data_IF_227574745079
#
_entry.id   IF_227574745079
#
_cell.length_a   1.000
_cell.length_b   1.000
_cell.length_c   1.000
_cell.angle_alpha   90.00
_cell.angle_beta   90.00
_cell.angle_gamma   90.00
#
_symmetry.space_group_name_H-M   'P 1'
#
loop_
_entity.id
_entity.type
_entity.pdbx_description
1 polymer ?
#
# COMPACT_ATOMS: atom_id res chain seq x y z
N UNK A 1 -13.72 -8.61 22.10
CA UNK A 1 -13.05 -9.72 21.05
C UNK A 1 -11.54 -8.70 20.72
N UNK A 2 -10.54 -8.89 20.23
CA UNK A 2 -9.60 -8.28 20.50
C UNK A 2 -9.82 -7.75 18.64
N UNK A 3 -9.46 -6.53 18.62
CA UNK A 3 -9.37 -5.66 17.37
C UNK A 3 -8.78 -6.35 16.01
N UNK A 4 -9.21 -6.21 14.88
CA UNK A 4 -8.82 -7.18 13.48
C UNK A 4 -7.79 -6.79 13.14
N UNK A 5 -7.90 -5.05 13.72
CA UNK A 5 -6.67 -3.78 13.41
C UNK A 5 -5.98 -3.69 14.50
N UNK A 6 -4.87 -3.41 14.55
CA UNK A 6 -3.96 -2.47 15.45
C UNK A 6 -3.33 -1.50 14.80
N UNK A 7 -4.26 -0.52 15.40
CA UNK A 7 -3.66 1.02 14.82
C UNK A 7 -2.63 1.63 16.20
N UNK A 8 -1.31 1.80 15.59
CA UNK A 8 -0.53 2.60 16.43
C UNK A 8 0.03 4.30 15.90
N UNK A 9 0.54 5.24 16.63
CA UNK A 9 1.70 6.26 16.05
C UNK A 9 2.73 6.18 16.54
N UNK A 10 3.86 6.03 15.66
CA UNK A 10 5.32 6.59 16.29
C UNK A 10 5.59 7.82 15.56
N UNK A 11 5.37 8.82 16.37
CA UNK A 11 6.09 10.03 15.87
C UNK A 11 4.76 10.28 14.68
N UNK A 12 5.51 10.75 13.55
CA UNK A 12 4.00 11.18 12.43
C UNK A 12 3.98 9.46 11.32
N UNK A 13 4.49 8.72 11.82
CA UNK A 13 3.76 7.26 10.89
C UNK A 13 2.85 6.83 11.46
N UNK A 14 1.77 6.75 11.15
CA UNK A 14 0.92 5.58 11.37
C UNK A 14 1.00 3.57 11.06
N UNK A 15 0.70 3.28 12.07
CA UNK A 15 1.20 1.51 11.72
C UNK A 15 -0.15 1.09 11.80
N UNK A 16 -0.66 0.37 10.99
CA UNK A 16 -2.01 -0.28 10.75
C UNK A 16 -1.32 -1.88 10.32
N UNK A 17 -1.30 -2.92 11.72
CA UNK A 17 -1.40 -4.22 11.82
C UNK A 17 -2.93 -4.64 11.41
N UNK A 18 -2.94 -5.54 10.36
CA UNK A 18 -3.90 -6.74 10.42
C UNK A 18 -3.37 -8.03 11.39
N UNK A 19 -4.61 -8.25 12.47
CA UNK A 19 -4.47 -8.94 13.57
C UNK A 19 -5.53 -9.76 13.80
N UNK A 20 -5.25 -10.79 13.07
CA UNK A 20 -5.82 -11.93 13.04
C UNK A 20 -4.15 -12.86 12.86
N UNK A 21 -3.44 -13.13 13.84
CA UNK A 21 -1.92 -13.92 13.11
C UNK A 21 -2.80 -15.51 12.91
N UNK A 22 -3.74 -15.92 14.18
CA UNK A 22 -3.61 -17.38 13.99
C UNK A 22 -4.50 -17.74 12.44
N UNK A 23 -6.12 -16.79 11.96
CA UNK A 23 -5.95 -16.88 10.91
C UNK A 23 -5.00 -16.72 9.96
N UNK A 24 -4.12 -16.10 10.15
CA UNK A 24 -2.64 -15.99 8.61
C UNK A 24 -3.35 -14.54 8.51
N UNK A 25 -3.87 -13.72 8.75
CA UNK A 25 -4.44 -12.31 8.44
C UNK A 25 -5.65 -12.53 7.23
N UNK A 26 -6.24 -13.48 7.07
CA UNK A 26 -7.54 -14.01 6.12
C UNK A 26 -8.08 -12.89 6.31
N UNK A 27 -9.06 -12.49 5.10
CA UNK A 27 -9.68 -10.81 5.28
C UNK A 27 -11.24 -11.80 5.31
N UNK A 28 -11.80 -10.81 6.29
CA UNK A 28 -13.13 -10.91 6.26
C UNK A 28 -13.77 -9.65 6.57
N UNK A 29 -15.15 -9.50 6.69
CA UNK A 29 -15.74 -8.29 6.26
C UNK A 29 -15.40 -7.32 7.70
N UNK A 30 -15.25 -7.57 8.66
CA UNK A 30 -14.87 -7.09 9.52
C UNK A 30 -13.56 -6.40 9.54
N UNK A 31 -12.28 -7.39 8.98
CA UNK A 31 -11.51 -6.78 8.88
C UNK A 31 -11.18 -5.92 7.92
N UNK A 32 -12.07 -5.60 6.88
CA UNK A 32 -12.05 -4.79 6.02
C UNK A 32 -12.94 -3.61 6.39
N UNK A 33 -13.88 -3.51 7.03
CA UNK A 33 -14.06 -2.13 7.63
C UNK A 33 -13.53 -1.69 8.68
N UNK A 34 -12.99 -2.65 9.63
CA UNK A 34 -11.38 -1.76 10.64
C UNK A 34 -10.46 -1.67 9.95
N UNK A 35 -10.09 -1.66 8.64
CA UNK A 35 -8.84 -1.28 7.82
C UNK A 35 -9.68 0.26 7.45
N UNK A 36 -10.46 0.31 6.86
CA UNK A 36 -11.18 1.38 6.07
C UNK A 36 -11.28 2.15 7.35
N UNK A 37 -11.76 2.33 8.12
CA UNK A 37 -11.82 3.22 9.78
C UNK A 37 -10.38 3.20 10.12
N UNK A 38 -9.38 2.20 10.26
CA UNK A 38 -7.81 2.47 10.38
C UNK A 38 -7.60 4.31 9.38
N UNK A 39 -7.34 3.35 7.66
CA UNK A 39 -7.21 4.55 6.98
C UNK A 39 -7.77 5.74 7.40
N UNK A 40 -8.92 5.83 7.19
CA UNK A 40 -9.94 6.94 7.35
C UNK A 40 -9.45 7.85 8.46
N UNK A 41 -9.26 7.28 9.82
CA UNK A 41 -7.96 8.04 10.54
C UNK A 41 -7.29 8.33 10.26
N UNK A 42 -6.39 7.60 9.72
CA UNK A 42 -4.88 7.77 9.44
C UNK A 42 -4.64 9.11 8.68
N UNK A 43 -5.91 8.99 7.62
CA UNK A 43 -6.16 10.29 6.49
C UNK A 43 -6.50 11.76 7.22
N UNK A 44 -7.49 11.92 8.21
CA UNK A 44 -8.41 12.76 9.01
C UNK A 44 -6.98 13.17 9.59
N UNK A 45 -6.28 12.64 10.48
CA UNK A 45 -5.14 12.66 11.20
C UNK A 45 -3.91 13.75 10.72
N UNK A 46 -3.62 15.05 10.73
CA UNK A 46 -2.97 16.13 10.26
C UNK A 46 -1.93 15.85 10.87
N UNK A 47 -1.08 14.97 11.89
CA UNK A 47 0.05 14.72 12.81
C UNK A 47 0.54 13.30 12.04
N UNK A 48 0.12 12.82 11.48
CA UNK A 48 0.15 11.38 10.61
C UNK A 48 0.44 12.17 9.05
N UNK A 49 2.01 11.80 8.40
CA UNK A 49 2.45 11.76 7.25
C UNK A 49 2.57 10.97 6.33
N UNK A 50 3.15 9.90 7.14
CA UNK A 50 2.99 8.15 6.61
C UNK A 50 2.75 7.24 7.15
N UNK A 51 2.30 6.27 6.24
CA UNK A 51 1.63 4.77 6.70
C UNK A 51 2.57 3.70 6.50
N UNK A 52 2.11 2.56 7.64
CA UNK A 52 3.27 1.16 7.71
C UNK A 52 1.89 0.47 7.76
N UNK A 53 1.37 0.01 6.47
CA UNK A 53 0.46 -1.21 6.75
C UNK A 53 1.34 -2.69 6.87
N UNK A 54 0.92 -3.56 7.64
CA UNK A 54 1.64 -4.52 7.63
C UNK A 54 0.41 -6.38 8.08
N UNK A 55 0.80 -7.14 8.70
CA UNK A 55 0.33 -8.21 9.29
C UNK A 55 0.95 -8.76 10.51
N UNK A 56 0.10 -8.79 11.61
CA UNK A 56 0.61 -9.24 13.15
C UNK A 56 1.05 -11.42 12.73
N UNK A 57 1.93 -11.68 13.44
CA UNK A 57 2.71 -13.17 13.14
C UNK A 57 3.76 -12.82 12.19
N UNK A 58 3.24 -14.28 11.65
CA UNK A 58 3.65 -15.00 10.64
C UNK A 58 3.54 -15.13 8.72
N UNK A 59 2.67 -13.84 8.57
CA UNK A 59 2.14 -13.85 7.24
C UNK A 59 1.33 -12.02 7.12
N UNK A 60 1.52 -11.24 6.26
CA UNK A 60 1.13 -10.10 5.59
C UNK A 60 -0.31 -10.73 6.09
N UNK A 61 -0.53 -11.93 4.67
CA UNK A 61 -2.27 -12.22 4.89
C UNK A 61 -2.37 -13.23 3.79
N UNK A 62 -2.86 -14.35 4.11
CA UNK A 62 -2.85 -15.39 4.09
C UNK A 62 -4.52 -15.49 1.98
N UNK A 63 -4.61 -14.11 2.21
CA UNK A 63 -6.03 -14.01 1.24
C UNK A 63 -7.45 -14.39 1.94
N UNK A 64 -8.63 -14.24 0.70
CA UNK A 64 -10.02 -14.23 1.70
C UNK A 64 -9.76 -15.31 3.18
N UNK A 65 -10.73 -14.79 4.16
CA UNK A 65 -11.18 -16.17 4.86
C UNK A 65 -12.66 -17.45 4.72
N UNK A 66 -11.91 -18.14 4.11
CA UNK A 66 -12.68 -19.16 2.92
C UNK A 66 -13.62 -19.76 4.31
N UNK A 67 -13.69 -19.86 5.72
CA UNK A 67 -14.18 -20.65 7.07
C UNK A 67 -15.78 -19.37 7.08
N UNK A 68 -15.18 -18.32 6.77
CA UNK A 68 -16.38 -17.21 6.90
C UNK A 68 -17.33 -17.27 5.99
N UNK A 69 -17.44 -18.03 4.81
CA UNK A 69 -18.43 -17.51 3.92
C UNK A 69 -19.00 -16.29 3.00
N UNK A 70 -20.36 -16.37 3.38
CA UNK A 70 -20.72 -15.10 2.52
C UNK A 70 -21.73 -14.44 3.77
N UNK A 71 -21.59 -13.29 4.10
CA UNK A 71 -23.08 -12.49 4.83
C UNK A 71 -23.92 -12.28 4.12
N UNK A 72 -25.36 -13.08 4.42
CA UNK A 72 -26.68 -13.03 4.18
C UNK A 72 -26.39 -13.78 2.70
N UNK A 73 -27.10 -12.68 1.36
CA UNK A 73 -27.22 -13.03 0.21
C UNK A 73 -26.17 -12.55 -0.10
N UNK A 74 -24.96 -11.97 0.36
CA UNK A 74 -24.22 -11.68 -0.95
C UNK A 74 -23.36 -11.87 -1.93
N UNK A 75 -23.18 -11.82 -3.12
CA UNK A 75 -21.68 -12.85 -4.28
C UNK A 75 -20.69 -12.68 -3.65
N UNK A 76 -19.75 -13.43 -4.17
CA UNK A 76 -18.46 -12.71 -5.00
C UNK A 76 -17.83 -11.11 -5.30
N UNK A 77 -18.61 -10.95 -6.53
CA UNK A 77 -19.14 -9.75 -6.69
C UNK A 77 -19.42 -8.11 -5.50
N UNK A 78 -20.55 -8.67 -4.73
CA UNK A 78 -20.40 -8.16 -3.97
C UNK A 78 -19.18 -7.90 -2.79
N UNK A 79 -18.96 -8.73 -2.44
CA UNK A 79 -17.66 -8.79 -1.92
C UNK A 79 -16.63 -7.82 -2.21
N UNK A 80 -16.32 -8.09 -3.49
CA UNK A 80 -15.19 -7.77 -4.20
C UNK A 80 -15.56 -5.88 -4.14
N UNK A 81 -16.36 -5.62 -4.66
CA UNK A 81 -16.96 -3.92 -4.64
C UNK A 81 -17.41 -3.16 -3.34
N UNK A 82 -17.76 -4.24 -2.49
CA UNK A 82 -18.63 -3.20 -1.42
C UNK A 82 -17.72 -3.54 0.14
N UNK A 83 -16.70 -4.39 -0.02
CA UNK A 83 -15.67 -4.88 1.19
C UNK A 83 -14.48 -4.04 1.11
N UNK A 84 -13.69 -5.25 -0.34
CA UNK A 84 -12.52 -5.54 -0.71
C UNK A 84 -11.64 -3.83 -1.27
N UNK A 85 -12.98 -3.12 -2.27
CA UNK A 85 -12.72 -2.32 -2.91
C UNK A 85 -12.46 -0.80 -2.50
N UNK A 86 -13.65 -0.38 -1.62
CA UNK A 86 -13.27 0.88 -0.20
C UNK A 86 -12.18 0.62 0.35
N UNK A 87 -11.84 -0.17 0.58
CA UNK A 87 -10.05 -0.13 1.10
C UNK A 87 -9.17 0.00 0.37
N UNK A 88 -9.22 -0.81 -0.74
CA UNK A 88 -8.17 -0.71 -1.79
C UNK A 88 -7.93 0.62 -2.16
N UNK A 89 -9.27 1.30 -2.45
CA UNK A 89 -9.27 2.77 -2.81
C UNK A 89 -8.61 3.83 -1.82
N UNK A 90 -8.60 3.25 -0.95
CA UNK A 90 -8.17 3.99 0.60
C UNK A 90 -6.61 4.06 0.46
N UNK A 91 -6.25 3.16 0.02
CA UNK A 91 -5.12 2.78 -0.28
C UNK A 91 -4.15 3.90 -1.08
N UNK A 92 -5.12 3.24 -1.71
CA UNK A 92 -4.47 4.26 -3.22
C UNK A 92 -4.14 5.66 -3.93
N UNK A 93 -5.37 6.35 -2.81
CA UNK A 93 -5.86 7.04 -2.92
C UNK A 93 -5.86 8.49 -1.52
N UNK A 94 -5.30 7.82 -0.13
CA UNK A 94 -4.76 8.54 0.58
C UNK A 94 -3.76 9.27 0.06
N UNK A 95 -3.97 10.67 0.28
CA UNK A 95 -2.76 11.58 -0.09
C UNK A 95 -1.28 11.73 1.04
N UNK A 96 -0.99 10.38 1.48
CA UNK A 96 0.31 10.06 1.92
C UNK A 96 0.59 8.69 1.87
N UNK A 97 2.33 8.98 1.84
CA UNK A 97 2.97 7.42 1.20
C UNK A 97 2.08 6.71 2.03
N UNK A 98 2.21 5.40 1.66
CA UNK A 98 1.81 4.11 2.27
C UNK A 98 2.99 3.04 2.11
N UNK A 99 3.43 2.60 2.85
CA UNK A 99 4.75 1.67 2.61
C UNK A 99 3.95 -0.02 3.21
N UNK A 100 3.54 -1.11 2.61
CA UNK A 100 3.47 -2.33 3.05
C UNK A 100 4.42 -3.15 3.22
N UNK A 101 4.56 -3.45 4.64
CA UNK A 101 6.14 -4.02 5.04
C UNK A 101 5.51 -5.95 5.29
N UNK A 102 5.58 -6.23 4.45
CA UNK A 102 5.51 -7.84 4.06
C UNK A 102 6.17 -9.07 4.92
N UNK A 103 5.27 -9.67 5.89
CA UNK A 103 6.61 -10.54 6.70
C UNK A 103 5.56 -11.95 5.90
N UNK A 104 6.35 -12.95 5.88
CA UNK A 104 6.27 -14.18 5.51
C UNK A 104 5.76 -14.09 4.23
N UNK A 105 4.03 -14.12 4.02
CA UNK A 105 3.09 -13.99 2.31
C UNK A 105 2.41 -13.18 2.68
N UNK A 106 2.10 -12.91 1.56
CA UNK A 106 0.69 -12.26 0.97
C UNK A 106 0.23 -13.38 -0.21
N UNK A 107 -1.05 -13.48 0.07
CA UNK A 107 -1.46 -14.31 -0.56
C UNK A 107 -2.45 -13.92 -1.40
N UNK A 108 -3.23 -14.74 -2.57
CA UNK A 108 -4.42 -13.82 -3.06
C UNK A 108 -5.05 -12.74 -3.30
N UNK A 109 -5.98 -11.98 -2.15
CA UNK A 109 -6.74 -10.67 -2.27
C UNK A 109 -5.74 -10.01 -1.49
N UNK A 110 -4.95 -10.69 -0.42
CA UNK A 110 -3.60 -9.84 0.46
C UNK A 110 -2.13 -9.70 -0.43
N UNK A 111 -2.49 -10.31 -1.49
CA UNK A 111 -1.71 -9.73 -3.06
C UNK A 111 -1.76 -8.01 -3.33
N UNK A 112 -3.05 -8.54 -3.58
CA UNK A 112 -3.63 -7.45 -4.19
C UNK A 112 -3.62 -6.06 -3.26
N UNK A 113 -3.98 -6.02 -1.77
CA UNK A 113 -3.66 -5.02 -1.09
C UNK A 113 -2.15 -4.44 -0.34
N UNK A 114 -1.16 -6.07 -0.37
CA UNK A 114 0.16 -5.24 -0.72
C UNK A 114 0.82 -4.39 -1.97
N UNK A 115 0.32 -4.70 -3.22
CA UNK A 115 0.45 -4.05 -4.29
C UNK A 115 0.01 -2.42 -4.84
N UNK A 116 -1.17 -2.44 -4.14
CA UNK A 116 -1.76 -1.20 -3.71
C UNK A 116 -0.97 -0.29 -2.99
N UNK A 117 -0.19 -0.46 -1.99
CA UNK A 117 0.81 0.55 -1.73
C UNK A 117 1.61 1.35 -2.01
N UNK A 118 2.03 1.95 -2.40
CA UNK A 118 2.80 3.05 -2.62
C UNK A 118 4.23 2.42 -3.00
N UNK A 119 4.71 1.80 -1.82
CA UNK A 119 6.00 1.54 -1.71
C UNK A 119 6.14 -0.38 -0.78
N UNK A 120 6.79 -1.01 -1.70
CA UNK A 120 7.06 -2.76 -0.70
C UNK A 120 7.98 -2.95 -0.08
N UNK A 121 7.96 -3.08 1.11
CA UNK A 121 9.29 -3.78 2.57
C UNK A 121 9.19 -5.09 2.31
N UNK A 122 9.97 -6.06 1.66
CA UNK A 122 9.88 -7.44 2.13
C UNK A 122 10.63 -8.22 3.10
N UNK A 123 10.23 -9.22 4.21
CA UNK A 123 11.26 -9.85 4.99
C UNK A 123 11.96 -10.62 3.64
N UNK A 124 12.80 -11.05 3.48
CA UNK A 124 14.05 -11.92 2.91
C UNK A 124 13.83 -13.56 2.68
N UNK A 125 12.82 -13.86 3.58
CA UNK A 125 12.43 -15.11 3.55
C UNK A 125 10.86 -15.02 3.18
N UNK A 126 10.27 -14.00 2.72
CA UNK A 126 9.15 -13.78 2.69
C UNK A 126 8.58 -14.13 0.80
N UNK A 127 7.01 -14.42 1.01
CA UNK A 127 6.77 -14.54 -1.14
C UNK A 127 5.74 -14.14 -1.14
N UNK A 128 5.46 -13.66 -2.46
CA UNK A 128 4.23 -13.13 -2.62
C UNK A 128 3.60 -14.42 -4.02
N UNK A 129 2.24 -14.36 -3.75
CA UNK A 129 1.41 -15.70 -4.35
C UNK A 129 0.02 -15.16 -4.89
N UNK A 130 -0.44 -15.67 -5.92
CA UNK A 130 -1.51 -15.63 -6.83
C UNK A 130 -2.09 -16.98 -6.92
N UNK A 131 -2.45 -17.78 -5.69
CA UNK A 131 -3.19 -19.09 -5.94
C UNK A 131 -4.51 -19.46 -6.07
N UNK A 132 -5.40 -18.10 -7.43
CA UNK A 132 -6.30 -17.95 -7.78
C UNK A 132 -7.09 -19.44 -8.88
N UNK A 133 -5.54 -19.61 -10.06
CA UNK A 133 -6.28 -20.47 -10.90
C UNK A 133 -5.93 -21.85 -10.66
N UNK A 134 -5.40 -21.96 -9.32
CA UNK A 134 -5.37 -23.24 -8.65
C UNK A 134 -7.04 -23.97 -8.10
N UNK A 135 -7.55 -22.76 -7.70
CA UNK A 135 -9.26 -23.42 -7.27
C UNK A 135 -10.02 -22.45 -8.43
N UNK A 136 -10.18 -22.49 -9.99
CA UNK A 136 -10.95 -22.15 -10.58
C UNK A 136 -11.11 -20.86 -10.44
N UNK A 137 -10.35 -19.76 -9.52
CA UNK A 137 -10.84 -18.35 -9.56
C UNK A 137 -9.50 -17.08 -10.63
N UNK A 138 -10.13 -15.98 -10.96
CA UNK A 138 -8.87 -14.94 -11.59
C UNK A 138 -8.57 -14.39 -10.51
N UNK A 139 -7.35 -14.04 -10.59
CA UNK A 139 -6.70 -12.50 -9.46
C UNK A 139 -7.72 -11.43 -9.95
N UNK A 140 -8.28 -11.00 -8.23
CA UNK A 140 -8.56 -10.23 -8.05
C UNK A 140 -8.41 -8.97 -7.48
N UNK A 141 -8.82 -7.61 -6.96
CA UNK A 141 -8.52 -6.54 -5.82
C UNK A 141 -7.66 -5.82 -7.13
N UNK A 142 -8.03 -6.25 -8.38
CA UNK A 142 -7.21 -5.10 -8.71
C UNK A 142 -5.95 -6.03 -9.59
N UNK A 143 -5.38 -6.77 -8.92
CA UNK A 143 -3.51 -7.53 -9.04
C UNK A 143 -3.49 -7.73 -10.28
N UNK A 144 -4.65 -7.92 -11.45
CA UNK A 144 -4.44 -8.30 -12.72
C UNK A 144 -3.48 -6.97 -13.27
N UNK A 145 -4.21 -5.99 -13.23
CA UNK A 145 -4.28 -4.65 -13.41
C UNK A 145 -2.72 -4.08 -13.28
N UNK A 146 -2.19 -4.01 -11.61
CA UNK A 146 -1.69 -3.66 -11.57
C UNK A 146 0.16 -4.39 -12.15
N UNK A 147 0.02 -5.50 -12.05
CA UNK A 147 1.06 -6.70 -12.06
C UNK A 147 1.25 -6.27 -13.90
N UNK A 148 0.65 -6.08 -14.74
CA UNK A 148 0.44 -5.88 -16.17
C UNK A 148 1.36 -4.38 -16.11
N UNK A 149 0.51 -2.93 -15.75
CA UNK A 149 1.72 -1.88 -15.94
C UNK A 149 2.61 -1.91 -15.32
N UNK A 150 3.48 -3.14 -14.50
CA UNK A 150 4.60 -3.26 -13.63
C UNK A 150 5.32 -3.53 -14.11
N UNK A 151 4.87 -4.72 -14.98
CA UNK A 151 5.60 -6.10 -15.16
C UNK A 151 5.80 -6.35 -16.73
N UNK A 152 4.43 -5.38 -17.22
CA UNK A 152 3.88 -6.30 -18.93
C UNK A 152 3.51 -7.48 -18.71
N UNK A 153 2.68 -7.48 -19.69
CA UNK A 153 1.96 -8.73 -20.08
C UNK A 153 2.30 -10.29 -19.36
N UNK A 154 3.15 -10.27 -20.33
CA UNK A 154 3.77 -11.58 -20.44
C UNK A 154 4.37 -12.30 -19.36
N UNK A 155 4.83 -11.23 -17.96
CA UNK A 155 5.17 -11.65 -16.66
C UNK A 155 4.18 -11.48 -16.30
N UNK A 156 3.42 -10.57 -16.25
CA UNK A 156 2.22 -10.62 -15.19
C UNK A 156 1.36 -11.83 -15.32
N UNK A 157 1.04 -12.43 -16.83
CA UNK A 157 0.40 -13.46 -16.93
C UNK A 157 0.78 -14.80 -16.70
N UNK A 158 1.91 -14.93 -17.06
CA UNK A 158 2.87 -16.23 -16.05
C UNK A 158 2.48 -16.24 -14.78
N UNK A 159 3.35 -15.00 -13.86
CA UNK A 159 3.02 -15.09 -12.29
C UNK A 159 1.55 -15.34 -12.17
N UNK A 160 0.34 -15.06 -13.03
CA UNK A 160 -0.78 -15.18 -12.08
C UNK A 160 -1.39 -16.63 -12.45
N UNK A 161 -0.88 -17.41 -13.52
CA UNK A 161 -1.69 -18.55 -13.77
C UNK A 161 -0.84 -19.66 -13.23
N UNK A 162 0.81 -19.47 -13.02
CA UNK A 162 1.65 -20.97 -12.29
C UNK A 162 0.86 -21.11 -11.19
N UNK A 163 0.94 -19.76 -10.65
CA UNK A 163 0.45 -19.53 -8.80
C UNK A 163 1.92 -20.18 -8.52
N UNK A 164 2.72 -20.13 -8.71
CA UNK A 164 4.29 -19.71 -7.50
C UNK A 164 4.48 -18.92 -6.89
N UNK A 165 5.43 -19.33 -6.12
CA UNK A 165 5.54 -18.33 -5.36
C UNK A 165 6.77 -17.30 -5.67
N UNK A 166 6.75 -16.11 -5.21
CA UNK A 166 7.60 -14.97 -6.27
C UNK A 166 8.06 -14.91 -4.59
N UNK A 167 9.06 -15.19 -4.66
CA UNK A 167 10.24 -14.77 -3.41
C UNK A 167 11.03 -13.41 -3.59
N UNK A 168 10.92 -13.03 -2.04
CA UNK A 168 11.57 -11.46 -1.83
C UNK A 168 12.53 -11.01 -2.79
N UNK A 169 13.60 -11.84 -2.79
CA UNK A 169 14.85 -11.61 -3.99
C UNK A 169 13.93 -11.48 -5.57
N UNK A 170 13.33 -12.19 -5.74
CA UNK A 170 12.99 -12.27 -7.39
C UNK A 170 11.59 -10.78 -7.18
N UNK A 171 11.27 -10.45 -6.41
CA UNK A 171 10.26 -9.19 -6.10
C UNK A 171 10.86 -8.31 -6.18
N UNK A 172 12.21 -7.95 -5.81
CA UNK A 172 13.13 -6.90 -6.14
C UNK A 172 13.51 -6.75 -7.34
N UNK A 173 14.23 -7.94 -8.19
CA UNK A 173 14.44 -8.08 -9.46
C UNK A 173 13.53 -7.82 -10.25
N UNK A 174 12.29 -8.09 -10.23
CA UNK A 174 11.63 -7.54 -11.12
C UNK A 174 10.96 -5.89 -10.90
N UNK A 175 11.13 -5.22 -9.89
CA UNK A 175 10.68 -4.10 -9.43
C UNK A 175 9.34 -3.69 -9.06
N UNK A 176 8.94 -5.26 -7.99
CA UNK A 176 7.57 -5.33 -7.31
C UNK A 176 8.03 -4.88 -5.78
N UNK A 177 9.12 -4.86 -5.20
CA UNK A 177 9.53 -4.86 -4.23
C UNK A 177 10.91 -3.72 -4.09
N UNK A 178 10.71 -2.73 -3.80
CA UNK A 178 11.73 -1.69 -3.05
C UNK A 178 12.96 -1.85 -2.10
N UNK A 179 12.47 -2.70 -1.35
CA UNK A 179 13.28 -3.08 -0.50
C UNK A 179 13.05 -4.28 -0.08
N UNK A 180 14.33 -5.54 0.26
CA UNK A 180 14.47 -6.68 1.11
C UNK A 180 15.25 -6.29 2.26
N UNK A 181 14.58 -6.92 3.28
CA UNK A 181 15.22 -6.89 4.59
C UNK A 181 15.09 -8.01 5.39
N UNK A 182 16.15 -8.37 6.50
CA UNK A 182 15.62 -9.39 7.58
C UNK A 182 14.38 -9.09 7.97
N UNK A 183 13.84 -10.63 8.28
CA UNK A 183 12.74 -10.80 9.20
C UNK A 183 12.39 -10.27 10.11
N UNK A 184 13.38 -10.29 10.90
CA UNK A 184 13.31 -9.51 12.38
C UNK A 184 13.49 -8.44 12.32
N UNK A 185 14.19 -7.24 10.99
CA UNK A 185 13.98 -6.11 11.05
C UNK A 185 13.02 -5.09 10.47
N UNK A 186 12.14 -6.18 9.83
CA UNK A 186 11.25 -5.66 8.21
C UNK A 186 10.43 -4.95 9.08
N UNK A 187 9.92 -4.74 10.63
CA UNK A 187 9.11 -3.39 11.61
C UNK A 187 9.80 -1.90 11.13
N UNK A 188 11.16 -2.62 11.60
CA UNK A 188 11.91 -1.46 12.33
C UNK A 188 12.55 -0.25 11.14
N UNK A 189 12.97 -1.55 9.94
CA UNK A 189 13.30 -0.58 8.67
C UNK A 189 12.05 0.00 7.91
N UNK A 190 11.17 -0.62 7.71
CA UNK A 190 9.63 -0.01 7.38
C UNK A 190 9.12 1.10 7.94
N UNK A 191 9.23 1.44 8.85
CA UNK A 191 8.83 2.76 9.83
C UNK A 191 10.40 3.76 10.12
N UNK A 192 11.51 3.65 9.72
CA UNK A 192 12.39 3.89 9.77
C UNK A 192 12.23 4.78 8.63
N UNK A 193 11.87 3.92 7.29
CA UNK A 193 11.50 4.86 5.83
C UNK A 193 10.82 5.62 5.49
N UNK A 194 10.07 5.34 6.49
CA UNK A 194 8.34 6.40 6.93
C UNK A 194 8.67 7.01 7.31
N UNK A 195 9.58 7.00 8.51
CA UNK A 195 10.07 8.51 8.99
C UNK A 195 11.40 9.14 8.15
N UNK A 196 11.77 8.81 7.16
CA UNK A 196 12.41 9.61 6.49
C UNK A 196 11.54 10.16 5.23
N UNK A 197 10.65 9.35 4.68
CA UNK A 197 9.63 10.17 3.99
C UNK A 197 8.53 11.32 4.61
N UNK A 198 8.68 11.44 6.37
CA UNK A 198 7.60 12.28 6.86
C UNK A 198 8.29 13.92 6.53
N UNK A 199 9.74 14.09 6.37
CA UNK A 199 10.54 14.81 6.78
C UNK A 199 10.51 15.63 4.93
N UNK A 200 9.51 14.84 4.23
CA UNK A 200 9.77 15.73 2.50
C UNK A 200 8.09 16.55 3.05
N UNK A 201 8.35 17.43 1.86
CA UNK A 201 7.16 18.06 1.83
C UNK A 201 5.64 17.46 1.95
N UNK A 202 4.53 17.24 2.48
CA UNK A 202 3.76 16.49 2.57
C UNK A 202 2.73 17.04 1.26
N UNK A 203 2.90 17.84 1.07
CA UNK A 203 1.57 18.36 -0.12
C UNK A 203 2.55 18.04 -1.52
N UNK A 204 3.39 17.83 -1.81
CA UNK A 204 4.15 17.45 -3.14
C UNK A 204 4.41 15.86 -2.77
N UNK A 205 4.44 15.08 -2.02
CA UNK A 205 4.30 13.98 -2.12
C UNK A 205 2.63 13.45 -1.83
N UNK A 206 1.82 14.07 -2.10
CA UNK A 206 0.25 13.68 -2.38
C UNK A 206 0.15 14.29 -3.73
N UNK A 207 0.72 15.19 -4.03
CA UNK A 207 0.82 15.79 -5.73
C UNK A 207 1.75 14.90 -6.42
N UNK A 208 2.20 14.35 -6.15
CA UNK A 208 3.49 12.84 -6.58
C UNK A 208 2.55 11.45 -7.08
N UNK A 209 2.35 11.27 -5.80
CA UNK A 209 1.30 9.98 -5.82
C UNK A 209 0.33 10.18 -6.76
N UNK A 210 -0.65 11.32 -6.58
CA UNK A 210 -1.94 11.54 -7.49
C UNK A 210 -1.63 11.75 -8.74
N UNK A 211 -0.47 11.89 -9.22
CA UNK A 211 0.07 12.14 -11.17
C UNK A 211 0.56 11.12 -11.22
N UNK A 212 0.96 10.19 -10.32
CA UNK A 212 1.57 8.86 -11.19
C UNK A 212 0.87 7.97 -11.14
N UNK A 213 -0.37 7.76 -10.03
CA UNK A 213 -1.22 7.15 -10.61
C UNK A 213 -2.27 7.30 -11.93
N UNK A 214 -2.67 8.39 -11.99
CA UNK A 214 -2.99 9.36 -12.82
C UNK A 214 -2.36 8.66 -14.55
N UNK A 215 -1.07 8.97 -14.10
CA UNK A 215 -0.09 8.68 -15.45
C UNK A 215 -0.20 7.07 -15.81
N UNK A 216 -0.85 6.26 -14.45
CA UNK A 216 -0.54 4.76 -14.91
C UNK A 216 -1.97 4.21 -16.69
N UNK A 217 -3.15 5.05 -16.51
CA UNK A 217 -3.93 5.32 -17.51
C UNK A 217 -4.09 6.01 -18.75
N UNK A 218 -3.59 7.11 -18.36
CA UNK A 218 -3.30 8.39 -19.26
C UNK A 218 -1.99 8.88 -20.20
N UNK A 219 -2.16 9.53 -21.50
CA UNK A 219 -1.15 9.76 -21.82
C UNK A 219 0.06 10.86 -21.66
N UNK A 220 1.12 11.32 -21.92
CA UNK A 220 2.49 12.01 -21.27
C UNK A 220 1.66 13.56 -21.58
N UNK A 221 0.94 14.10 -22.16
CA UNK A 221 0.44 15.15 -22.33
C UNK A 221 -0.72 15.41 -21.31
N UNK A 222 -1.68 14.35 -21.04
CA UNK A 222 -2.67 14.44 -19.85
C UNK A 222 -1.82 14.71 -18.65
N UNK A 223 -0.74 13.57 -18.75
CA UNK A 223 -0.12 13.79 -17.29
C UNK A 223 0.71 14.74 -16.74
N UNK A 224 1.32 15.72 -17.70
CA UNK A 224 2.07 16.84 -18.36
C UNK A 224 0.96 18.38 -17.82
N UNK A 225 -0.69 18.15 -18.28
CA UNK A 225 -1.22 18.93 -17.78
C UNK A 225 -1.50 19.06 -16.12
N UNK A 226 -1.35 17.69 -16.07
CA UNK A 226 -1.55 17.92 -14.62
C UNK A 226 -0.32 18.00 -13.42
N UNK A 227 0.59 17.98 -14.05
CA UNK A 227 1.85 18.50 -13.52
C UNK A 227 1.88 20.21 -13.36
N UNK A 228 1.82 20.76 -14.45
CA UNK A 228 1.93 22.29 -14.62
C UNK A 228 0.39 22.64 -13.33
N UNK A 229 -0.77 21.56 -13.39
CA UNK A 229 -1.75 22.64 -12.04
C UNK A 229 -1.09 22.54 -10.83
N UNK A 230 -0.55 21.40 -10.78
CA UNK A 230 -0.56 20.82 -8.99
C UNK A 230 0.93 21.58 -8.05
N UNK A 231 1.61 21.65 -9.72
CA UNK A 231 2.91 22.86 -9.47
C UNK A 231 2.88 24.14 -9.04
N UNK A 232 1.66 24.90 -9.90
CA UNK A 232 1.02 26.22 -10.12
C UNK A 232 0.41 26.17 -8.30
N UNK A 233 0.16 25.39 -7.91
CA UNK A 233 -0.57 25.02 -6.25
C UNK A 233 0.48 24.83 -5.13
N UNK A 234 1.29 23.97 -5.89
CA UNK A 234 2.59 23.89 -4.76
C UNK A 234 3.35 24.99 -4.37
N UNK A 235 3.72 25.82 -5.54
CA UNK A 235 4.59 27.33 -5.71
C UNK A 235 3.83 27.97 -4.77
N UNK A 236 2.20 28.46 -4.52
CA UNK A 236 1.33 29.02 -3.82
C UNK A 236 1.96 28.83 -2.26
N UNK A 237 2.52 27.31 -1.69
CA UNK A 237 2.19 26.94 -0.61
C UNK A 237 3.59 27.41 0.44
N UNK A 238 3.12 28.03 1.42
CA UNK A 238 4.69 27.74 2.29
C UNK A 238 5.50 27.06 2.33
N UNK A 239 5.27 25.81 2.32
CA UNK A 239 6.37 24.76 2.24
C UNK A 239 6.81 24.81 0.81
N UNK A 240 6.77 25.49 0.07
CA UNK A 240 7.48 26.01 -1.61
C UNK A 240 8.53 26.75 -1.19
N UNK A 241 8.19 28.05 -0.11
CA UNK A 241 9.04 28.85 0.11
C UNK A 241 10.23 28.55 0.87
N UNK A 242 9.44 27.98 2.68
CA UNK A 242 10.59 27.35 3.30
C UNK A 242 11.15 26.13 2.86
N UNK A 243 10.99 25.69 1.71
CA UNK A 243 11.94 24.53 0.88
C UNK A 243 12.69 25.61 0.05
N UNK A 244 12.58 26.48 -0.74
CA UNK A 244 13.44 27.40 -1.61
C UNK A 244 14.88 28.45 -0.11
N UNK A 245 13.84 28.93 0.76
CA UNK A 245 14.46 29.59 1.97
C UNK A 245 15.78 28.35 2.76
N UNK A 246 15.39 26.91 3.24
CA UNK A 246 16.31 26.31 3.32
C UNK A 246 17.18 26.02 2.53
N UNK A 247 17.03 26.01 1.18
CA UNK A 247 18.11 25.30 -0.05
C UNK A 247 19.24 26.41 0.40
N UNK A 248 18.47 27.66 0.10
CA UNK A 248 19.86 28.93 0.14
C UNK A 248 20.31 29.02 1.54
N UNK A 249 20.15 28.76 2.53
CA UNK A 249 20.36 28.49 4.22
C UNK A 249 21.29 27.77 3.98
N UNK A 250 21.19 26.42 3.11
CA UNK A 250 21.98 25.18 3.68
C UNK A 250 21.40 24.72 4.83
N UNK A 251 20.45 24.34 5.38
CA UNK A 251 19.62 23.93 6.55
C UNK A 251 18.20 22.77 6.10
N UNK A 252 17.93 22.12 7.10
CA UNK A 252 17.02 20.95 6.64
C UNK A 252 15.64 21.93 6.45
N UNK A 253 14.85 21.70 5.60
CA UNK A 253 13.52 22.39 5.85
C UNK A 253 12.40 21.79 6.77
N UNK A 254 11.33 22.38 7.50
CA UNK A 254 10.80 22.85 8.00
C UNK A 254 8.96 22.40 8.03
N UNK A 255 9.15 21.37 6.97
CA UNK A 255 7.43 21.57 6.21
C UNK A 255 6.20 21.61 7.14
N UNK A 256 5.41 22.10 6.86
CA UNK A 256 3.78 21.80 7.88
C UNK A 256 2.74 21.36 6.92
N UNK A 257 2.53 21.34 5.61
CA UNK A 257 1.64 21.07 4.77
C UNK A 257 0.70 21.67 4.57
N UNK A 258 0.92 23.16 4.31
CA UNK A 258 0.30 24.19 3.75
C UNK A 258 1.42 25.60 3.14
#
# INVERSE_FOLDING_TARGET
>A
MADTVIYEQQDAVAIISMNRPDALNGFTSELCEDLLLAFEKAQRDNTVRAIVLTGEGRAFSAGADLKQGFVGDRTTQDKLLFEYAPVLIAIAEIPKPVIAAVPGFAAGIGLSFALHSDLLVMANDSFLLSPFTTISLVPDGGANWLLVKQLGYHRAYQLSIESERIDAARCLDLGIANKVVPADTLRDASVAWAKELTKRAPLSLAATKKIMRHAMDNDWYSCFKMEAKEQQKLQESDDAKEGVDAFFEKREPKFKGR
#
